data_IF_293986474148
#
_entry.id   IF_293986474148
#
_cell.length_a   1.000
_cell.length_b   1.000
_cell.length_c   1.000
_cell.angle_alpha   90.00
_cell.angle_beta   90.00
_cell.angle_gamma   90.00
#
_symmetry.space_group_name_H-M   'P 1'
#
loop_
_entity.id
_entity.type
_entity.pdbx_description
1 polymer ?
#
# COMPACT_ATOMS: atom_id res chain seq x y z
N UNK A 1 -0.95 2.49 -5.52
CA UNK A 1 -1.87 2.48 -3.85
C UNK A 1 -1.92 4.27 -3.50
N UNK A 2 -2.38 4.10 -2.41
CA UNK A 2 -2.57 5.88 -1.90
C UNK A 2 -2.79 5.31 -0.75
N UNK A 3 -1.98 5.31 0.52
CA UNK A 3 -0.39 5.88 0.69
C UNK A 3 0.34 5.51 -0.63
N UNK A 4 1.24 6.26 -1.07
CA UNK A 4 2.57 5.65 -1.55
C UNK A 4 3.41 4.97 -1.13
N UNK A 5 4.21 3.72 -1.54
CA UNK A 5 5.24 3.08 -0.72
C UNK A 5 6.40 3.87 -0.67
N UNK A 6 7.00 3.87 0.70
CA UNK A 6 7.83 5.11 1.62
C UNK A 6 9.35 4.31 1.40
N UNK A 7 10.44 5.09 2.34
CA UNK A 7 11.92 4.82 2.22
C UNK A 7 11.94 3.89 3.48
N UNK A 8 13.19 3.45 3.64
CA UNK A 8 13.03 1.88 4.40
C UNK A 8 12.63 2.68 6.02
N UNK A 9 13.10 3.65 6.39
CA UNK A 9 13.04 4.05 7.08
C UNK A 9 11.49 4.23 8.03
N UNK A 10 10.71 4.93 7.06
CA UNK A 10 9.51 4.50 7.53
C UNK A 10 9.07 3.42 7.84
N UNK A 11 9.57 2.06 6.50
CA UNK A 11 8.49 0.93 7.07
C UNK A 11 9.25 0.31 8.40
N UNK A 12 10.77 0.88 8.48
CA UNK A 12 11.12 0.03 10.21
C UNK A 12 10.32 1.23 11.25
N UNK A 13 9.45 2.15 11.06
CA UNK A 13 8.84 3.02 12.04
C UNK A 13 7.19 2.05 11.99
N UNK A 14 7.13 2.19 10.63
CA UNK A 14 5.67 1.31 10.88
C UNK A 14 5.50 -0.18 11.40
N UNK A 15 6.54 -0.93 11.37
CA UNK A 15 7.12 -2.36 11.92
C UNK A 15 7.05 -2.31 13.74
N UNK A 16 8.34 -1.02 14.31
CA UNK A 16 7.91 -0.49 15.73
C UNK A 16 7.00 -0.41 15.93
N UNK A 17 5.86 0.36 15.48
CA UNK A 17 4.66 0.69 16.09
C UNK A 17 3.91 0.02 16.20
N UNK A 18 3.50 -1.05 14.83
CA UNK A 18 3.08 -2.55 15.70
C UNK A 18 3.54 -3.51 16.72
N UNK A 19 4.84 -3.70 16.81
CA UNK A 19 4.99 -4.36 18.03
C UNK A 19 5.04 -3.09 19.57
N UNK A 20 5.18 -2.21 19.61
CA UNK A 20 5.02 -1.08 20.63
C UNK A 20 3.76 -0.75 21.04
N UNK A 21 2.33 -1.47 20.11
CA UNK A 21 1.41 -0.92 20.09
C UNK A 21 0.29 0.21 19.84
N UNK A 22 1.48 1.11 19.61
CA UNK A 22 1.22 2.54 18.40
C UNK A 22 0.02 2.09 17.42
N UNK A 23 0.47 0.77 16.69
CA UNK A 23 -0.63 0.57 15.55
C UNK A 23 -1.51 -0.57 15.87
N UNK A 24 -2.76 -0.68 15.89
CA UNK A 24 -3.67 -1.74 16.72
C UNK A 24 -3.48 -2.73 15.60
N UNK A 25 -3.67 -2.58 14.38
CA UNK A 25 -4.11 -4.16 13.41
C UNK A 25 -3.46 -3.04 11.90
N UNK A 26 -3.45 -4.48 11.18
CA UNK A 26 -3.19 -4.43 9.85
C UNK A 26 -4.77 -4.91 8.79
N UNK A 27 -4.23 -3.81 7.79
CA UNK A 27 -5.27 -4.03 6.87
C UNK A 27 -4.50 -4.31 5.59
N UNK A 28 -5.67 -4.82 4.16
CA UNK A 28 -4.95 -4.94 2.81
C UNK A 28 -4.69 -3.97 2.17
N UNK A 29 -5.79 -2.71 2.68
CA UNK A 29 -6.80 -1.92 1.53
C UNK A 29 -7.03 -2.50 0.41
N UNK A 30 -7.34 -3.67 0.04
CA UNK A 30 -7.72 -4.08 -1.17
C UNK A 30 -8.53 -3.75 -2.14
N UNK A 31 -7.89 -2.62 -3.13
CA UNK A 31 -8.02 -2.21 -4.48
C UNK A 31 -8.18 -2.74 -5.57
N UNK A 32 -8.66 -3.84 -5.91
CA UNK A 32 -8.75 -4.28 -7.71
C UNK A 32 -8.61 -3.31 -8.28
N UNK A 33 -8.00 -3.18 -9.67
CA UNK A 33 -8.01 -2.35 -10.72
C UNK A 33 -8.44 -3.68 -12.18
N UNK A 34 -9.01 -3.38 -12.77
CA UNK A 34 -8.37 -4.04 -14.36
C UNK A 34 -7.21 -3.83 -15.33
N UNK A 35 -6.56 -4.77 -15.60
CA UNK A 35 -5.07 -5.23 -15.81
C UNK A 35 -4.88 -3.48 -17.08
N UNK A 36 -5.68 -3.46 -17.79
CA UNK A 36 -6.22 -2.37 -18.87
C UNK A 36 -5.64 -1.06 -17.88
N UNK A 37 -6.76 -0.87 -17.19
CA UNK A 37 -6.54 0.37 -16.40
C UNK A 37 -5.17 0.45 -15.41
N UNK A 38 -4.39 -0.07 -15.30
CA UNK A 38 -2.64 -0.36 -14.59
C UNK A 38 -2.32 0.10 -15.43
N UNK A 39 -2.15 -0.37 -17.03
CA UNK A 39 -1.34 -0.35 -17.80
C UNK A 39 -1.04 1.43 -18.52
N UNK A 40 -1.49 2.34 -18.00
CA UNK A 40 -1.35 3.51 -17.81
C UNK A 40 -0.04 4.10 -17.25
N UNK A 41 -0.01 5.31 -17.72
CA UNK A 41 1.29 6.32 -16.91
C UNK A 41 0.82 6.24 -15.31
N UNK A 42 1.99 6.47 -14.86
CA UNK A 42 2.03 6.68 -13.11
C UNK A 42 0.93 7.97 -12.97
N UNK A 43 1.11 9.20 -13.70
CA UNK A 43 -0.08 9.96 -13.56
C UNK A 43 -1.70 9.90 -13.83
N UNK A 44 -1.83 8.85 -14.90
CA UNK A 44 -2.79 8.34 -15.69
C UNK A 44 -3.31 7.23 -14.56
N UNK A 45 -2.70 6.26 -14.33
CA UNK A 45 -3.50 4.77 -13.79
C UNK A 45 -3.90 4.84 -12.28
N UNK A 46 -5.29 4.61 -12.17
CA UNK A 46 -5.48 4.59 -10.62
C UNK A 46 -4.74 3.93 -9.79
N UNK A 47 -4.91 4.65 -8.35
CA UNK A 47 -4.24 4.01 -7.49
C UNK A 47 -5.11 2.69 -6.45
N UNK A 48 -4.31 1.75 -6.43
CA UNK A 48 -4.90 0.59 -5.86
C UNK A 48 -3.99 -0.55 -6.48
N UNK A 49 -4.19 -1.52 -5.24
CA UNK A 49 -3.16 -3.10 -5.74
C UNK A 49 -4.62 -4.03 -4.98
N UNK A 50 -4.27 -5.35 -5.91
CA UNK A 50 -4.91 -6.21 -5.30
C UNK A 50 -4.28 -6.81 -4.03
N UNK A 51 -4.66 -7.79 -3.72
CA UNK A 51 -3.81 -8.85 -2.54
C UNK A 51 -3.13 -10.05 -3.29
N UNK A 52 -2.01 -10.30 -3.45
CA UNK A 52 -1.24 -11.27 -3.73
C UNK A 52 -2.28 -12.52 -3.53
N UNK A 53 -2.14 -13.50 -4.71
CA UNK A 53 -2.06 -14.81 -4.59
C UNK A 53 -1.74 -15.63 -3.87
#
# INVERSE_FOLDING_TARGET
>A
MNPPLRGKEDRKALIEGLLDGTIDFIATDHAPHIEEEKNETMQRAPFGIANGH
#
